data_IF_638883568148
#
_entry.id   IF_638883568148
#
_cell.length_a   1.000
_cell.length_b   1.000
_cell.length_c   1.000
_cell.angle_alpha   90.00
_cell.angle_beta   90.00
_cell.angle_gamma   90.00
#
_symmetry.space_group_name_H-M   'P 1'
#
loop_
_entity.id
_entity.type
_entity.pdbx_description
1 polymer ?
#
# COMPACT_ATOMS: atom_id res chain seq x y z
N UNK A 1 12.93 6.55 -28.93
CA UNK A 1 12.79 7.59 -28.48
C UNK A 1 12.89 7.78 -26.98
N UNK A 2 14.27 8.50 -26.69
CA UNK A 2 14.67 8.93 -25.55
C UNK A 2 13.16 9.56 -24.28
N UNK A 3 13.11 8.16 -23.55
CA UNK A 3 11.91 8.83 -22.30
C UNK A 3 12.60 9.84 -21.58
N UNK A 4 11.29 11.02 -21.31
CA UNK A 4 11.55 12.63 -20.66
C UNK A 4 12.03 11.51 -19.05
N UNK A 5 12.68 11.90 -18.56
CA UNK A 5 13.20 11.97 -17.29
C UNK A 5 12.25 12.39 -16.44
N UNK A 6 11.43 11.31 -15.31
CA UNK A 6 10.44 11.38 -14.33
C UNK A 6 11.03 12.77 -13.49
N UNK A 7 9.60 13.48 -13.75
CA UNK A 7 9.63 14.75 -12.05
C UNK A 7 9.50 14.26 -11.09
N UNK A 8 9.90 13.67 -10.46
CA UNK A 8 9.82 13.58 -8.77
C UNK A 8 8.85 14.90 -8.27
N UNK A 9 9.68 16.08 -8.25
CA UNK A 9 9.06 17.24 -7.34
C UNK A 9 7.77 16.85 -7.72
N UNK A 10 7.24 17.10 -9.20
CA UNK A 10 5.98 17.91 -9.74
C UNK A 10 5.00 16.79 -9.14
N UNK A 11 5.12 15.48 -9.39
CA UNK A 11 4.41 14.22 -8.44
C UNK A 11 4.08 14.66 -7.39
N UNK A 12 5.36 14.88 -6.30
CA UNK A 12 5.26 15.15 -4.85
C UNK A 12 4.33 16.20 -4.95
N UNK A 13 4.31 17.51 -5.73
CA UNK A 13 3.42 19.07 -5.67
C UNK A 13 2.23 18.65 -5.82
N UNK A 14 1.79 17.93 -6.75
CA UNK A 14 0.75 17.59 -7.32
C UNK A 14 -0.40 16.64 -7.13
N UNK A 15 -0.10 15.38 -6.29
CA UNK A 15 -0.63 14.58 -5.39
C UNK A 15 -0.07 13.49 -4.46
N UNK A 16 1.19 13.96 -3.85
CA UNK A 16 2.24 12.98 -2.66
C UNK A 16 2.10 13.48 -1.69
N UNK A 17 2.33 14.78 -1.74
CA UNK A 17 2.33 15.63 -0.47
C UNK A 17 1.12 16.27 -0.26
N UNK A 18 0.09 16.15 -1.06
CA UNK A 18 -1.62 16.58 -0.72
C UNK A 18 -1.90 15.89 0.76
N UNK A 19 -2.60 16.91 0.99
CA UNK A 19 -2.52 16.68 2.53
C UNK A 19 -3.80 15.05 2.61
N UNK A 20 -3.97 14.65 1.66
CA UNK A 20 -5.43 13.38 1.87
C UNK A 20 -4.21 12.57 1.31
N UNK A 21 -3.45 12.26 0.58
CA UNK A 21 -2.39 11.21 0.54
C UNK A 21 -1.32 11.27 1.57
N UNK A 22 -1.11 12.14 2.70
CA UNK A 22 -0.45 12.23 3.95
C UNK A 22 -0.88 11.79 4.90
N UNK A 23 -2.27 11.51 5.06
CA UNK A 23 -3.55 11.19 5.68
C UNK A 23 -3.24 9.76 5.44
N UNK A 24 -3.35 8.90 4.42
CA UNK A 24 -4.00 7.72 3.88
C UNK A 24 -2.38 7.15 4.15
N UNK A 25 -1.37 8.02 3.96
CA UNK A 25 0.45 7.17 4.41
C UNK A 25 0.73 7.40 5.60
N UNK A 26 0.27 7.84 6.38
CA UNK A 26 -0.13 7.84 8.23
C UNK A 26 -0.66 6.53 8.69
N UNK A 27 -1.93 7.09 7.96
CA UNK A 27 -2.61 5.56 8.31
C UNK A 27 -2.23 3.79 7.92
N UNK A 28 -1.41 4.11 7.43
CA UNK A 28 -0.64 2.75 6.83
C UNK A 28 0.56 2.61 7.37
N UNK A 29 1.66 3.73 7.88
CA UNK A 29 2.49 3.70 8.89
C UNK A 29 1.80 3.37 10.05
N UNK A 30 0.52 3.82 10.43
CA UNK A 30 0.49 3.28 11.94
C UNK A 30 -0.70 2.31 11.81
N UNK A 31 -0.68 1.55 10.65
CA UNK A 31 -1.00 0.42 10.74
C UNK A 31 0.13 -0.81 10.84
N UNK A 32 0.93 -0.65 9.83
CA UNK A 32 2.84 -0.98 10.11
C UNK A 32 2.99 -1.15 11.47
N UNK A 33 3.06 -0.59 11.81
CA UNK A 33 3.74 0.13 13.39
C UNK A 33 2.63 -1.19 14.47
N UNK A 34 1.41 -0.63 14.54
CA UNK A 34 0.82 -1.92 15.29
C UNK A 34 1.05 -3.36 15.16
N UNK A 35 1.03 -3.70 13.84
CA UNK A 35 1.27 -4.93 13.53
C UNK A 35 2.30 -5.30 14.14
N UNK A 36 3.57 -4.60 13.76
CA UNK A 36 4.87 -5.36 14.06
C UNK A 36 4.89 -5.00 15.93
N UNK A 37 4.55 -4.12 16.24
CA UNK A 37 3.85 -4.25 17.77
C UNK A 37 3.96 -5.29 17.98
N UNK A 38 2.43 -5.87 17.82
CA UNK A 38 1.75 -7.32 18.38
C UNK A 38 2.76 -8.26 17.63
N UNK A 39 2.70 -8.87 16.78
CA UNK A 39 3.51 -9.87 15.61
C UNK A 39 4.95 -9.43 15.74
N UNK A 40 5.60 -8.64 15.68
CA UNK A 40 6.97 -8.79 15.76
C UNK A 40 7.30 -8.56 14.21
N UNK A 41 8.41 -8.27 13.83
CA UNK A 41 9.22 -7.93 12.59
C UNK A 41 8.98 -8.97 11.35
N UNK A 42 8.39 -8.18 10.47
CA UNK A 42 7.80 -8.65 9.09
C UNK A 42 9.07 -8.82 8.61
N UNK A 43 9.23 -9.65 7.45
CA UNK A 43 10.59 -9.95 6.32
C UNK A 43 10.28 -9.29 5.27
N UNK A 44 11.89 -8.82 4.73
CA UNK A 44 11.26 -8.22 3.63
C UNK A 44 10.48 -8.77 2.13
N UNK A 45 10.48 -9.93 2.49
CA UNK A 45 9.95 -10.61 1.33
C UNK A 45 8.46 -10.52 1.97
N UNK A 46 7.75 -10.17 2.77
CA UNK A 46 6.02 -9.68 2.52
C UNK A 46 5.80 -8.24 3.07
N UNK A 47 4.52 -8.43 2.63
CA UNK A 47 3.61 -6.71 2.77
C UNK A 47 2.75 -6.76 4.26
N UNK A 48 2.52 -5.97 5.07
CA UNK A 48 1.30 -5.86 5.73
C UNK A 48 0.11 -5.37 5.02
N UNK A 49 -0.84 -6.15 4.62
CA UNK A 49 -2.32 -5.83 3.94
C UNK A 49 -3.00 -5.83 4.83
N UNK A 50 -4.41 -4.89 4.31
CA UNK A 50 -5.45 -4.94 4.95
C UNK A 50 -6.48 -5.95 4.69
N UNK A 51 -6.87 -7.04 5.25
CA UNK A 51 -7.91 -7.72 4.95
C UNK A 51 -9.34 -7.47 3.99
N UNK A 52 -9.97 -6.58 4.60
CA UNK A 52 -10.90 -5.62 4.17
C UNK A 52 -9.96 -4.19 3.75
N UNK A 53 -10.33 -3.62 2.83
CA UNK A 53 -9.08 -2.59 2.00
C UNK A 53 -10.20 -1.46 2.52
N UNK A 54 -9.41 -0.09 3.24
CA UNK A 54 -10.18 0.83 4.05
C UNK A 54 -10.93 1.97 2.95
N UNK A 55 -10.84 1.49 1.40
CA UNK A 55 -11.98 2.40 0.79
C UNK A 55 -12.91 1.46 0.82
N UNK A 56 -13.26 0.11 1.27
CA UNK A 56 -14.41 -0.48 1.43
C UNK A 56 -15.01 -0.76 2.87
N UNK A 57 -14.32 0.14 3.26
CA UNK A 57 -14.72 0.73 5.05
C UNK A 57 -14.09 -0.78 5.76
N UNK A 58 -12.57 -0.98 5.66
CA UNK A 58 -11.99 -1.77 6.37
C UNK A 58 -11.21 -0.60 7.86
N UNK A 59 -10.77 -1.26 8.48
CA UNK A 59 -10.21 -0.53 9.65
C UNK A 59 -8.60 -0.52 9.72
N UNK A 60 -7.84 0.14 10.41
CA UNK A 60 -6.60 -0.46 10.79
C UNK A 60 -6.14 -0.81 12.43
N UNK A 61 -7.52 -1.75 12.56
CA UNK A 61 -7.18 -2.51 13.77
C UNK A 61 -6.22 -3.36 13.46
N UNK A 62 -5.84 -4.17 14.04
CA UNK A 62 -4.66 -5.77 14.60
C UNK A 62 -5.58 -6.53 13.82
N UNK A 63 -6.87 -7.01 13.99
CA UNK A 63 -7.70 -7.85 13.22
C UNK A 63 -8.37 -7.85 12.04
N UNK A 64 -7.66 -6.44 11.35
CA UNK A 64 -7.81 -6.23 9.96
C UNK A 64 -6.57 -6.22 9.43
N UNK A 65 -5.41 -6.46 10.14
CA UNK A 65 -4.42 -6.49 9.24
C UNK A 65 -3.74 -7.92 8.85
N UNK A 66 -3.00 -8.58 8.44
CA UNK A 66 -2.30 -9.64 7.81
C UNK A 66 -0.95 -9.31 7.08
N UNK A 67 0.13 -10.56 7.67
CA UNK A 67 1.35 -10.20 6.44
C UNK A 67 1.05 -11.22 5.29
N UNK A 68 1.36 -10.66 4.13
CA UNK A 68 1.42 -11.79 2.99
C UNK A 68 2.24 -11.61 2.12
N UNK A 69 2.87 -12.32 1.21
CA UNK A 69 4.01 -12.27 0.16
C UNK A 69 3.93 -11.21 -0.70
N UNK A 70 4.90 -10.36 -1.24
CA UNK A 70 4.78 -8.81 -1.50
C UNK A 70 4.23 -9.62 -3.12
N UNK A 71 4.20 -10.72 -3.86
CA UNK A 71 4.47 -11.58 -4.71
C UNK A 71 2.28 -11.31 -4.91
N UNK A 72 1.73 -11.89 -3.75
CA UNK A 72 0.52 -12.17 -3.73
C UNK A 72 -0.37 -10.02 -3.22
N UNK A 73 0.32 -9.80 -2.44
CA UNK A 73 -0.27 -8.15 -2.32
C UNK A 73 -0.04 -7.67 -3.68
N UNK A 74 0.99 -7.92 -4.56
CA UNK A 74 0.96 -6.58 -5.21
C UNK A 74 0.38 -7.47 -7.19
N UNK A 75 0.51 -8.40 -6.83
CA UNK A 75 -0.75 -8.86 -8.37
C UNK A 75 -1.94 -8.83 -8.14
N UNK A 76 -2.39 -8.16 -9.01
CA UNK A 76 -3.73 -7.96 -9.45
C UNK A 76 -4.10 -8.68 -10.46
N UNK A 77 -5.71 -9.00 -10.23
CA UNK A 77 -6.38 -10.05 -11.17
C UNK A 77 -6.29 -9.38 -12.84
N UNK A 78 -5.76 -9.90 -14.19
CA UNK A 78 -5.68 -9.59 -15.07
C UNK A 78 -6.50 -10.33 -16.06
N UNK A 79 -7.07 -10.10 -17.20
CA UNK A 79 -7.68 -11.04 -18.16
C UNK A 79 -6.66 -11.13 -18.65
N UNK A 80 -6.93 -11.97 -19.87
CA UNK A 80 -6.05 -12.67 -21.19
C UNK A 80 -5.24 -11.71 -21.82
N UNK A 81 -5.57 -10.44 -21.70
CA UNK A 81 -5.39 -9.59 -22.38
C UNK A 81 -4.16 -8.80 -22.18
N UNK A 82 -3.99 -8.75 -20.31
CA UNK A 82 -3.47 -8.10 -19.80
C UNK A 82 -3.86 -6.83 -19.00
N UNK A 83 -5.26 -6.55 -19.34
CA UNK A 83 -5.79 -5.56 -18.47
C UNK A 83 -6.48 -5.69 -17.11
N UNK A 84 -5.83 -5.07 -16.36
CA UNK A 84 -6.58 -5.44 -14.55
C UNK A 84 -8.60 -5.76 -14.60
N UNK A 85 -8.44 -7.20 -14.30
CA UNK A 85 -10.03 -7.00 -13.76
C UNK A 85 -10.52 -6.35 -12.98
#
# INVERSE_FOLDING_TARGET
MAAKPRNYKREYELYQGTPEQLKKQSERHKARRAYVKANGPVPASMDIDHVKPLSKGGTSKLSNLRAVPKSKNRSFARTSTNKVK
#
